data_IF_877681456972
#
_entry.id   IF_877681456972
#
_cell.length_a   1.000
_cell.length_b   1.000
_cell.length_c   1.000
_cell.angle_alpha   90.00
_cell.angle_beta   90.00
_cell.angle_gamma   90.00
#
_symmetry.space_group_name_H-M   'P 1'
#
loop_
_entity.id
_entity.type
_entity.pdbx_description
1 polymer ?
#
# COMPACT_ATOMS: atom_id res chain seq x y z
N UNK A 1 0.62 -11.46 17.82
CA UNK A 1 0.55 -10.67 16.63
C UNK A 1 1.26 -11.01 15.42
N UNK A 2 2.18 -12.20 16.04
CA UNK A 2 3.73 -12.76 15.41
C UNK A 2 3.32 -13.38 13.95
N UNK A 3 2.20 -13.58 12.96
CA UNK A 3 1.57 -14.24 12.55
C UNK A 3 1.77 -13.27 11.05
N UNK A 4 1.66 -12.07 11.36
CA UNK A 4 1.58 -11.18 9.84
C UNK A 4 3.00 -10.80 8.91
N UNK A 5 4.00 -10.94 10.04
CA UNK A 5 5.24 -10.83 10.02
C UNK A 5 6.02 -12.07 8.74
N UNK A 6 6.60 -11.77 7.74
CA UNK A 6 7.16 -12.73 7.04
C UNK A 6 8.51 -12.81 7.97
N UNK A 7 9.81 -13.96 7.91
CA UNK A 7 10.67 -14.01 8.61
C UNK A 7 11.70 -12.91 7.67
N UNK A 8 11.80 -12.47 6.49
CA UNK A 8 12.50 -11.28 5.72
C UNK A 8 11.86 -10.22 5.93
N UNK A 9 12.00 -9.34 7.01
CA UNK A 9 10.74 -7.59 6.78
C UNK A 9 11.39 -6.99 5.71
N UNK A 10 12.32 -6.91 5.46
CA UNK A 10 13.17 -6.04 4.10
C UNK A 10 14.02 -6.35 3.78
N UNK A 11 14.33 -6.84 2.35
CA UNK A 11 15.69 -6.99 1.07
C UNK A 11 15.46 -5.86 0.17
N UNK A 12 17.57 -5.28 0.11
CA UNK A 12 17.19 -4.86 -1.44
C UNK A 12 18.96 -5.29 -1.84
N UNK A 13 19.09 -4.91 -2.69
CA UNK A 13 20.57 -5.22 -3.50
C UNK A 13 21.05 -3.90 -4.60
N UNK A 14 22.20 -3.09 -4.20
CA UNK A 14 22.20 -2.27 -5.41
C UNK A 14 23.86 -2.58 -5.88
N UNK A 15 24.69 -1.83 -6.61
CA UNK A 15 26.22 -1.87 -6.82
C UNK A 15 26.36 -0.13 -6.12
N UNK A 16 27.19 -0.27 -5.51
CA UNK A 16 27.91 0.91 -4.66
C UNK A 16 28.86 1.61 -5.69
N UNK A 17 28.60 2.98 -5.54
CA UNK A 17 29.02 4.32 -6.42
C UNK A 17 30.20 3.64 -6.52
N UNK A 18 30.76 4.67 -7.76
CA UNK A 18 32.33 4.41 -7.90
C UNK A 18 33.27 5.30 -6.58
N UNK A 19 34.41 4.38 -5.70
CA UNK A 19 35.28 4.05 -7.08
C UNK A 19 34.75 2.12 -6.78
N UNK A 20 34.32 2.16 -5.92
CA UNK A 20 34.20 0.61 -5.48
C UNK A 20 33.62 -0.05 -6.63
N UNK A 21 32.31 0.49 -7.13
CA UNK A 21 31.96 -0.80 -7.88
C UNK A 21 31.57 -1.89 -7.45
N UNK A 22 31.74 -2.24 -6.16
CA UNK A 22 31.15 -3.97 -5.93
C UNK A 22 29.76 -4.02 -5.70
N UNK A 23 29.33 -5.54 -5.67
CA UNK A 23 27.71 -5.51 -5.40
C UNK A 23 27.35 -5.43 -3.62
N UNK A 24 26.45 -5.10 -3.83
CA UNK A 24 26.23 -5.58 -2.26
C UNK A 24 24.41 -6.05 -2.25
N UNK A 25 23.99 -6.87 -0.93
CA UNK A 25 22.77 -7.08 -0.85
C UNK A 25 22.73 -6.59 0.78
N UNK A 26 21.42 -6.41 1.07
CA UNK A 26 20.97 -6.11 2.28
C UNK A 26 19.71 -6.20 2.57
N UNK A 27 19.28 -7.14 3.91
CA UNK A 27 18.14 -7.74 4.86
C UNK A 27 18.26 -7.15 5.98
N UNK A 28 16.70 -6.61 6.65
CA UNK A 28 16.20 -6.73 7.46
C UNK A 28 15.13 -8.14 7.93
N UNK A 29 16.07 -8.85 9.16
CA UNK A 29 15.07 -9.99 9.48
C UNK A 29 13.99 -9.52 10.71
N UNK A 30 13.74 -10.67 10.91
CA UNK A 30 12.43 -10.71 12.31
C UNK A 30 14.01 -10.31 13.67
N UNK A 31 15.09 -11.01 13.33
CA UNK A 31 16.35 -10.95 14.76
C UNK A 31 17.33 -10.22 14.24
N UNK A 32 17.70 -10.02 12.82
CA UNK A 32 18.81 -9.88 12.66
C UNK A 32 18.93 -9.15 11.16
N UNK A 33 20.11 -8.48 11.10
CA UNK A 33 20.40 -7.47 9.62
C UNK A 33 21.44 -8.58 9.46
N UNK A 34 21.14 -8.66 8.32
CA UNK A 34 22.29 -9.54 7.22
C UNK A 34 22.34 -8.27 6.27
N UNK A 35 24.43 -7.93 5.84
CA UNK A 35 24.72 -7.23 5.10
C UNK A 35 25.76 -8.23 4.20
N UNK A 36 25.65 -8.31 2.84
CA UNK A 36 26.55 -9.36 2.34
C UNK A 36 27.29 -8.19 1.54
N UNK A 37 28.17 -8.58 0.47
CA UNK A 37 29.41 -7.85 -0.62
C UNK A 37 30.08 -8.82 -1.17
N UNK A 38 29.88 -8.59 -2.41
CA UNK A 38 30.80 -9.31 -3.90
C UNK A 38 31.13 -8.06 -4.19
N UNK A 39 32.87 -8.53 -4.28
CA UNK A 39 34.26 -7.70 -4.80
C UNK A 39 33.77 -7.60 -6.60
N UNK A 40 34.06 -6.86 -7.12
CA UNK A 40 34.13 -6.48 -8.11
C UNK A 40 35.08 -6.30 -9.10
N UNK A 41 35.77 -6.69 -9.64
CA UNK A 41 37.35 -6.03 -10.22
C UNK A 41 37.80 -7.04 -11.30
N UNK A 42 38.12 -6.60 -11.48
CA UNK A 42 39.33 -6.95 -13.55
C UNK A 42 40.33 -7.36 -12.76
N UNK A 43 40.78 -6.89 -11.95
CA UNK A 43 42.22 -7.69 -11.27
C UNK A 43 42.31 -9.20 -10.91
N UNK A 44 43.18 -9.91 -11.27
CA UNK A 44 43.41 -11.17 -11.28
C UNK A 44 43.62 -11.53 -9.85
N UNK A 45 44.14 -10.99 -9.06
CA UNK A 45 44.28 -11.13 -7.31
C UNK A 45 42.96 -11.32 -6.84
N UNK A 46 41.93 -10.52 -7.46
CA UNK A 46 40.64 -10.75 -7.03
C UNK A 46 39.66 -11.90 -7.44
N UNK A 47 39.96 -12.33 -8.53
CA UNK A 47 38.81 -13.12 -9.20
C UNK A 47 38.66 -14.57 -8.81
N UNK A 48 39.52 -14.70 -7.13
CA UNK A 48 38.98 -16.01 -6.26
C UNK A 48 38.25 -15.28 -4.84
N UNK A 49 38.13 -14.37 -4.90
CA UNK A 49 37.43 -13.74 -3.69
C UNK A 49 36.07 -14.52 -3.62
N UNK A 50 36.28 -14.95 -2.25
CA UNK A 50 34.01 -14.89 -2.18
C UNK A 50 33.74 -14.41 -1.55
N UNK A 51 32.12 -14.17 -1.67
CA UNK A 51 31.17 -13.02 -1.16
C UNK A 51 31.62 -12.81 0.54
N UNK A 52 31.55 -12.30 0.96
CA UNK A 52 31.57 -11.73 2.54
C UNK A 52 29.72 -11.33 3.04
N UNK A 53 30.06 -11.92 4.32
CA UNK A 53 28.60 -11.59 4.87
C UNK A 53 29.01 -10.96 6.57
N UNK A 54 27.76 -10.06 6.69
CA UNK A 54 28.02 -9.37 8.22
C UNK A 54 26.77 -9.73 8.59
N UNK A 55 26.56 -10.06 10.02
CA UNK A 55 24.98 -10.48 10.64
C UNK A 55 25.31 -9.80 12.05
N UNK A 56 24.60 -9.11 12.46
CA UNK A 56 24.42 -8.22 13.37
C UNK A 56 23.03 -8.33 13.84
N UNK A 57 22.66 -8.28 15.63
CA UNK A 57 21.13 -7.89 15.86
C UNK A 57 20.45 -7.16 15.90
N UNK A 58 19.63 -6.58 16.25
CA UNK A 58 18.77 -5.41 15.84
C UNK A 58 19.83 -3.90 16.65
N UNK A 59 19.99 -4.24 17.99
CA UNK A 59 20.50 -3.48 18.74
C UNK A 59 22.40 -3.15 18.08
N UNK A 60 23.33 -4.21 17.84
CA UNK A 60 24.22 -4.08 17.80
C UNK A 60 24.33 -3.42 16.16
N UNK A 61 23.08 -3.40 15.47
CA UNK A 61 22.99 -2.95 14.04
C UNK A 61 22.99 -1.22 14.58
N UNK A 62 21.77 -1.13 15.68
CA UNK A 62 21.54 0.36 16.03
C UNK A 62 22.20 0.99 16.36
N UNK A 63 23.89 0.70 16.98
CA UNK A 63 24.73 1.37 17.63
C UNK A 63 26.23 0.84 16.68
N UNK A 64 25.99 0.54 15.36
CA UNK A 64 26.90 0.42 14.46
C UNK A 64 26.80 1.98 13.20
N UNK A 65 27.34 3.02 13.63
CA UNK A 65 27.78 3.81 12.71
C UNK A 65 28.39 3.73 11.46
N UNK A 66 29.49 2.87 11.95
CA UNK A 66 30.28 2.61 10.28
C UNK A 66 29.08 1.91 9.09
N UNK A 67 28.55 0.58 9.63
CA UNK A 67 27.25 0.13 9.11
C UNK A 67 26.60 1.11 8.24
N UNK A 68 26.19 1.78 8.62
CA UNK A 68 24.38 3.12 8.61
C UNK A 68 25.45 4.02 7.59
N UNK A 69 26.53 4.38 7.87
CA UNK A 69 27.41 5.16 7.00
C UNK A 69 27.26 4.59 5.45
N UNK A 70 27.73 2.94 5.42
CA UNK A 70 27.82 1.99 3.98
C UNK A 70 26.45 1.70 3.85
N UNK A 71 25.51 1.57 4.15
CA UNK A 71 23.83 1.55 3.97
C UNK A 71 23.60 2.75 3.16
N UNK A 72 23.59 4.20 4.08
CA UNK A 72 23.66 4.91 3.58
C UNK A 72 24.06 5.55 2.28
N UNK A 73 25.31 5.11 2.22
CA UNK A 73 26.16 5.25 0.79
C UNK A 73 25.59 4.35 -0.57
N UNK A 74 25.43 3.77 -0.29
CA UNK A 74 25.31 2.17 -1.33
C UNK A 74 23.57 2.20 -1.66
N UNK A 75 22.71 2.49 -0.82
CA UNK A 75 21.75 2.28 -0.87
C UNK A 75 20.53 3.87 -0.55
N UNK A 76 21.31 4.56 0.07
CA UNK A 76 20.42 6.09 0.43
C UNK A 76 19.97 6.48 1.73
N UNK A 77 19.94 7.19 2.40
CA UNK A 77 19.59 7.52 3.39
C UNK A 77 18.21 7.28 3.81
N UNK A 78 17.12 7.48 2.96
CA UNK A 78 16.12 6.71 3.12
C UNK A 78 15.62 5.44 3.40
N UNK A 79 16.84 4.50 3.14
CA UNK A 79 16.58 2.97 3.22
C UNK A 79 17.58 2.72 4.90
N UNK A 80 18.68 3.48 4.70
CA UNK A 80 18.85 3.25 6.37
C UNK A 80 17.77 3.90 7.31
N UNK A 81 17.42 5.00 7.18
CA UNK A 81 16.13 5.55 8.14
C UNK A 81 14.57 4.43 8.22
N UNK A 82 14.49 3.71 6.71
CA UNK A 82 13.24 3.06 7.05
C UNK A 82 14.22 1.51 7.73
N UNK A 83 15.49 0.73 7.89
CA UNK A 83 15.81 -0.48 7.94
C UNK A 83 16.40 -0.01 9.71
N UNK A 84 16.69 0.98 10.33
CA UNK A 84 16.36 1.57 11.74
C UNK A 84 15.28 1.72 12.33
N UNK A 85 14.10 2.07 11.48
CA UNK A 85 12.59 1.93 12.48
C UNK A 85 12.44 0.48 12.20
N UNK A 86 12.58 -0.58 11.01
CA UNK A 86 11.83 -1.83 11.65
C UNK A 86 13.04 -2.50 12.73
N UNK A 87 14.42 -2.10 12.94
CA UNK A 87 15.44 -2.74 13.95
C UNK A 87 14.79 -1.92 15.04
N UNK A 88 13.55 -0.26 15.28
CA UNK A 88 13.52 0.01 16.63
C UNK A 88 11.53 -0.60 16.45
N UNK A 89 10.95 -1.97 15.97
CA UNK A 89 9.82 -2.62 16.15
C UNK A 89 8.74 -1.81 15.53
N UNK A 90 9.21 -0.61 14.92
CA UNK A 90 8.16 0.44 13.96
C UNK A 90 7.80 -0.30 12.56
N UNK A 91 7.16 -1.38 12.16
CA UNK A 91 6.60 -2.06 11.07
C UNK A 91 5.52 -1.47 10.53
N UNK A 92 5.27 -1.52 9.65
CA UNK A 92 4.54 -1.09 8.78
C UNK A 92 3.48 -2.31 7.96
N UNK A 93 2.62 -2.92 9.31
CA UNK A 93 1.63 -3.15 9.74
C UNK A 93 0.39 -3.38 7.75
N UNK A 94 0.07 -2.13 8.11
CA UNK A 94 -0.47 -2.02 7.35
C UNK A 94 -0.44 -2.32 5.30
N UNK A 95 0.73 -2.22 4.96
CA UNK A 95 1.15 -3.20 4.06
C UNK A 95 1.43 -4.54 3.71
N UNK A 96 1.58 -5.21 5.43
CA UNK A 96 1.94 -6.25 5.70
C UNK A 96 0.35 -7.30 5.96
N UNK A 97 -0.69 -6.81 6.13
CA UNK A 97 -2.29 -7.43 6.13
C UNK A 97 -2.81 -8.37 4.38
N UNK A 98 -2.99 -9.17 4.94
CA UNK A 98 -3.76 -9.58 3.83
C UNK A 98 -5.15 -9.21 2.56
N UNK A 99 -5.12 -9.27 1.80
CA UNK A 99 -6.19 -7.81 1.01
C UNK A 99 -7.78 -8.30 1.52
N UNK A 100 -8.44 -9.32 1.76
CA UNK A 100 -9.75 -9.57 2.66
C UNK A 100 -9.68 -8.50 4.41
N UNK A 101 -8.17 -8.64 4.79
CA UNK A 101 -8.62 -7.45 6.09
C UNK A 101 -8.39 -6.48 5.08
N UNK A 102 -7.62 -6.06 4.52
CA UNK A 102 -7.24 -4.61 3.90
C UNK A 102 -8.93 -4.08 3.44
N UNK A 103 -9.39 -4.89 2.84
CA UNK A 103 -10.74 -4.78 2.06
C UNK A 103 -11.63 -4.32 3.14
N UNK A 104 -11.82 -5.29 4.85
CA UNK A 104 -12.57 -5.16 5.63
C UNK A 104 -12.61 -3.45 6.27
N UNK A 105 -11.13 -3.57 6.38
CA UNK A 105 -10.96 -1.96 6.73
C UNK A 105 -10.94 -1.06 6.19
N UNK A 106 -11.41 -0.83 4.92
CA UNK A 106 -11.38 -0.20 3.70
C UNK A 106 -13.04 0.46 3.77
N UNK A 107 -13.52 -0.74 4.32
CA UNK A 107 -15.54 -0.45 4.13
C UNK A 107 -16.00 0.09 4.89
N UNK A 108 -15.13 0.43 6.08
CA UNK A 108 -15.50 1.61 7.28
C UNK A 108 -14.79 2.95 6.79
N UNK A 109 -14.17 3.23 5.96
CA UNK A 109 -13.66 4.73 5.69
C UNK A 109 -14.77 5.54 4.78
N UNK A 110 -14.60 6.41 4.98
CA UNK A 110 -15.87 7.38 4.00
C UNK A 110 -15.01 7.32 2.43
N UNK A 111 -15.75 7.96 1.70
CA UNK A 111 -14.87 7.74 -0.03
C UNK A 111 -13.92 8.79 -0.22
N UNK A 112 -14.13 9.58 0.96
CA UNK A 112 -12.70 10.76 0.36
C UNK A 112 -11.41 10.04 1.29
N UNK A 113 -11.64 9.46 2.36
CA UNK A 113 -10.21 8.82 2.54
C UNK A 113 -9.80 8.05 1.66
N UNK A 114 -11.09 7.18 1.29
CA UNK A 114 -10.42 6.03 0.06
C UNK A 114 -9.74 6.58 -1.37
N UNK A 115 -10.53 7.68 -1.38
CA UNK A 115 -9.73 8.75 -2.60
C UNK A 115 -8.01 8.92 -2.67
N UNK A 116 -7.80 9.30 -1.02
CA UNK A 116 -6.61 9.42 -0.83
C UNK A 116 -5.32 8.55 -0.13
N UNK A 117 -6.26 7.35 0.17
CA UNK A 117 -5.58 6.23 0.93
C UNK A 117 -4.91 5.40 -0.87
N UNK A 118 -5.78 5.62 -1.93
CA UNK A 118 -5.51 5.15 -3.07
C UNK A 118 -4.63 5.66 -3.85
N UNK A 119 -3.84 7.07 -3.36
CA UNK A 119 -2.87 7.56 -3.38
C UNK A 119 -1.16 7.37 -2.94
N UNK A 120 -1.49 6.16 -1.79
CA UNK A 120 -0.40 6.21 -0.66
C UNK A 120 0.57 5.60 -2.01
N UNK A 121 -0.13 4.18 -1.86
CA UNK A 121 0.65 2.80 -2.80
C UNK A 121 -0.24 2.23 -4.11
N UNK A 122 0.59 1.57 -4.65
CA UNK A 122 0.00 0.93 -6.03
C UNK A 122 -0.94 -0.02 -5.81
N UNK A 123 -0.68 -0.83 -4.53
CA UNK A 123 -1.56 -1.71 -4.04
C UNK A 123 -2.59 -1.72 -3.61
N UNK A 124 -2.89 -0.48 -2.92
CA UNK A 124 -4.01 0.33 -2.14
C UNK A 124 -4.35 0.89 -2.50
N UNK A 125 -4.26 1.35 -4.29
CA UNK A 125 -5.18 2.17 -5.21
C UNK A 125 -5.77 0.83 -6.29
N UNK A 126 -4.68 -0.20 -6.15
CA UNK A 126 -5.59 -1.86 -6.96
C UNK A 126 -7.00 -1.65 -5.72
N UNK A 127 -6.63 -1.66 -4.42
CA UNK A 127 -7.91 -2.54 -3.55
C UNK A 127 -8.94 -1.43 -3.61
N UNK A 128 -8.68 -0.25 -3.28
CA UNK A 128 -9.77 0.94 -3.37
C UNK A 128 -10.25 1.11 -4.64
N UNK A 129 -9.70 0.15 -5.70
CA UNK A 129 -10.64 0.28 -6.83
C UNK A 129 -11.48 -1.08 -7.45
N UNK A 130 -11.33 -1.88 -6.17
CA UNK A 130 -11.93 -3.62 -6.74
C UNK A 130 -13.19 -3.31 -6.33
N UNK A 131 -13.91 -4.30 -7.00
CA UNK A 131 -15.17 -4.59 -7.62
C UNK A 131 -15.65 -4.79 -6.08
N UNK A 132 -14.54 -5.96 -5.17
CA UNK A 132 -15.02 -6.31 -4.05
C UNK A 132 -15.28 -5.17 -2.72
N UNK A 133 -14.57 -4.06 -2.82
CA UNK A 133 -14.50 -3.45 -2.15
C UNK A 133 -15.22 -2.36 -2.02
N UNK A 134 -16.22 -2.67 -3.57
CA UNK A 134 -17.48 -1.16 -3.73
C UNK A 134 -18.63 -2.23 -3.53
N UNK A 135 -18.39 -3.31 -3.94
CA UNK A 135 -19.43 -4.36 -3.46
C UNK A 135 -20.04 -4.30 -2.03
N UNK A 136 -18.87 -4.55 -1.27
CA UNK A 136 -19.21 -3.93 0.31
C UNK A 136 -19.71 -2.92 0.80
N UNK A 137 -19.13 -1.69 0.04
CA UNK A 137 -20.00 -0.19 0.48
C UNK A 137 -20.58 0.40 -0.16
N UNK A 138 -21.83 -0.79 -1.42
CA UNK A 138 -22.82 -0.99 -1.65
C UNK A 138 -24.22 -1.43 -0.48
N UNK A 139 -23.76 -2.44 -0.16
CA UNK A 139 -24.16 -3.68 0.64
C UNK A 139 -24.30 -2.99 2.12
N UNK A 140 -23.52 -2.21 2.36
CA UNK A 140 -23.49 -1.68 3.54
C UNK A 140 -24.17 -0.32 3.78
N UNK A 141 -23.56 0.57 2.56
CA UNK A 141 -25.01 1.61 2.46
C UNK A 141 -26.43 1.62 2.00
N UNK A 142 -27.07 0.21 1.14
CA UNK A 142 -28.31 0.08 0.45
C UNK A 142 -28.84 -0.80 1.14
N UNK A 143 -30.04 -0.95 1.49
CA UNK A 143 -30.97 -1.53 2.68
C UNK A 143 -31.48 -3.06 1.56
N UNK A 144 -31.27 -2.43 0.67
CA UNK A 144 -32.29 -3.33 -0.42
C UNK A 144 -31.15 -3.14 -1.86
N UNK A 145 -30.86 -4.41 -2.09
CA UNK A 145 -30.35 -4.85 -3.22
C UNK A 145 -30.58 -5.66 -4.04
N UNK A 146 -31.21 -5.39 -5.31
CA UNK A 146 -32.07 -6.50 -6.04
C UNK A 146 -31.08 -7.18 -6.66
N UNK A 147 -32.43 -8.28 -7.31
CA UNK A 147 -30.87 -9.03 -8.56
C UNK A 147 -30.57 -8.75 -9.36
N UNK A 148 -31.55 -7.70 -10.08
CA UNK A 148 -31.56 -7.08 -11.34
C UNK A 148 -30.34 -5.80 -10.85
N UNK A 149 -29.96 -5.56 -9.61
CA UNK A 149 -29.02 -4.59 -9.87
C UNK A 149 -27.94 -4.87 -9.16
N UNK A 150 -27.48 -6.02 -8.28
CA UNK A 150 -26.38 -6.94 -8.33
C UNK A 150 -26.20 -7.65 -10.03
N UNK A 151 -26.66 -7.74 -11.10
CA UNK A 151 -26.71 -8.26 -12.05
C UNK A 151 -25.95 -7.11 -13.08
N UNK A 152 -26.58 -6.02 -12.89
CA UNK A 152 -26.06 -4.49 -13.96
C UNK A 152 -24.62 -4.20 -13.09
N UNK A 153 -24.50 -4.51 -11.74
CA UNK A 153 -23.50 -3.94 -11.01
C UNK A 153 -22.20 -5.02 -11.23
N UNK A 154 -22.38 -6.42 -11.83
CA UNK A 154 -21.64 -7.38 -12.20
C UNK A 154 -21.32 -7.07 -13.85
N UNK A 155 -21.72 -6.29 -14.53
CA UNK A 155 -22.14 -5.97 -16.41
C UNK A 155 -21.12 -4.75 -15.72
N UNK A 156 -21.05 -3.56 -15.26
CA UNK A 156 -21.17 -2.44 -15.40
C UNK A 156 -19.51 -2.02 -14.63
N UNK A 157 -19.68 -2.87 -13.14
CA UNK A 157 -18.86 -2.95 -12.08
C UNK A 157 -19.16 -2.04 -11.00
N UNK A 158 -19.18 -2.42 -9.71
CA UNK A 158 -19.57 -1.96 -8.59
C UNK A 158 -19.24 -0.51 -8.25
N UNK A 159 -18.17 0.06 -8.90
CA UNK A 159 -17.65 1.26 -8.38
C UNK A 159 -18.63 2.21 -9.62
N UNK A 160 -18.76 1.82 -10.33
CA UNK A 160 -19.49 2.59 -11.20
C UNK A 160 -21.22 2.99 -11.28
N UNK A 161 -21.48 1.41 -10.63
CA UNK A 161 -22.85 1.36 -10.31
C UNK A 161 -23.04 2.31 -8.96
N UNK A 162 -22.10 2.23 -8.14
CA UNK A 162 -22.60 3.37 -7.05
C UNK A 162 -22.94 4.80 -7.28
N UNK A 163 -21.98 5.09 -8.08
CA UNK A 163 -21.83 6.55 -8.57
C UNK A 163 -23.09 6.73 -9.85
N UNK A 164 -22.97 6.50 -10.84
CA UNK A 164 -24.41 5.82 -11.57
C UNK A 164 -25.51 6.40 -10.53
N UNK A 165 -26.25 5.33 -9.92
CA UNK A 165 -27.13 5.02 -8.54
C UNK A 165 -26.88 6.53 -8.16
N UNK A 166 -26.33 6.92 -6.99
CA UNK A 166 -25.91 8.40 -6.29
C UNK A 166 -26.30 9.82 -7.73
N UNK A 167 -25.65 9.08 -8.86
CA UNK A 167 -26.19 10.54 -9.79
C UNK A 167 -27.56 10.41 -10.12
N UNK A 168 -27.89 9.15 -10.20
CA UNK A 168 -29.58 9.04 -10.53
C UNK A 168 -30.45 9.12 -10.00
N UNK A 169 -30.07 9.32 -8.53
CA UNK A 169 -30.92 9.99 -7.32
C UNK A 169 -30.62 11.80 -7.13
N UNK A 170 -29.99 11.87 -7.34
CA UNK A 170 -29.12 13.25 -7.39
C UNK A 170 -30.34 14.06 -8.46
N UNK A 171 -30.60 13.22 -9.70
CA UNK A 171 -31.26 14.04 -11.12
C UNK A 171 -32.66 13.38 -10.56
N UNK A 172 -33.47 12.50 -10.44
CA UNK A 172 -34.43 12.18 -9.15
C UNK A 172 -34.91 13.30 -8.84
N UNK A 173 -34.10 13.52 -7.55
CA UNK A 173 -34.25 15.12 -6.47
C UNK A 173 -33.95 16.37 -7.18
N UNK A 174 -33.38 16.78 -8.07
CA UNK A 174 -33.60 17.76 -9.00
C UNK A 174 -34.88 18.07 -10.00
N UNK A 175 -35.05 17.08 -10.24
CA UNK A 175 -36.10 16.66 -10.92
C UNK A 175 -37.64 16.62 -10.14
N UNK A 176 -37.65 16.50 -9.10
CA UNK A 176 -38.91 16.55 -8.06
C UNK A 176 -38.68 18.22 -7.63
N UNK A 177 -37.79 19.10 -7.26
CA UNK A 177 -37.71 20.05 -6.88
C UNK A 177 -38.15 20.86 -8.24
N UNK A 178 -37.71 20.70 -9.59
CA UNK A 178 -38.58 21.41 -10.54
C UNK A 178 -39.49 21.15 -10.62
N UNK A 179 -40.38 19.89 -10.22
CA UNK A 179 -41.84 19.57 -10.54
C UNK A 179 -42.66 20.46 -9.45
N UNK A 180 -41.81 20.82 -8.16
CA UNK A 180 -42.45 21.48 -6.83
C UNK A 180 -42.89 22.65 -7.00
N UNK A 181 -41.61 23.25 -7.78
CA UNK A 181 -41.40 24.83 -8.20
C UNK A 181 -42.40 25.01 -9.51
N UNK A 182 -42.69 24.08 -9.86
CA UNK A 182 -43.94 24.23 -11.24
C UNK A 182 -45.32 24.16 -10.74
N UNK A 183 -45.54 23.87 -9.88
CA UNK A 183 -47.48 23.38 -9.35
C UNK A 183 -47.92 25.07 -9.24
N UNK A 184 -48.80 25.40 -10.15
CA UNK A 184 -49.32 27.01 -9.89
C UNK A 184 -50.34 26.86 -9.29
N UNK A 185 -50.15 27.78 -8.19
CA UNK A 185 -51.46 28.09 -7.14
C UNK A 185 -52.78 27.77 -8.15
N UNK A 186 -53.76 26.97 -7.77
CA UNK A 186 -55.19 27.33 -8.16
C UNK A 186 -55.56 28.18 -7.44
N UNK A 187 -56.54 28.73 -8.79
CA UNK A 187 -57.09 30.07 -8.53
C UNK A 187 -58.59 29.54 -7.57
N UNK A 188 -58.29 30.05 -6.47
CA UNK A 188 -59.51 30.60 -5.04
C UNK A 188 -60.68 30.76 -6.24
N UNK A 189 -61.60 30.34 -6.17
CA UNK A 189 -63.25 30.37 -6.77
C UNK A 189 -63.74 30.84 -4.98
#
# INVERSE_FOLDING_TARGET
MASLLKETLFQTSAQAPAPSKDFFQFAVTKSEVIWRWWKISLRSEFRKTKPGELRENHTDFLDDASLHVQIGVVFGSNILDYSRRLCQGQFDFLERLPDYLLLYIFSFLDLEDIARLSQTSHRLKKLCSSNDLWELIVETSCDTITPEMRALAHEVGWKQFFFTNKLQLQVQLRRRREKQLVLPEEPRL
#
